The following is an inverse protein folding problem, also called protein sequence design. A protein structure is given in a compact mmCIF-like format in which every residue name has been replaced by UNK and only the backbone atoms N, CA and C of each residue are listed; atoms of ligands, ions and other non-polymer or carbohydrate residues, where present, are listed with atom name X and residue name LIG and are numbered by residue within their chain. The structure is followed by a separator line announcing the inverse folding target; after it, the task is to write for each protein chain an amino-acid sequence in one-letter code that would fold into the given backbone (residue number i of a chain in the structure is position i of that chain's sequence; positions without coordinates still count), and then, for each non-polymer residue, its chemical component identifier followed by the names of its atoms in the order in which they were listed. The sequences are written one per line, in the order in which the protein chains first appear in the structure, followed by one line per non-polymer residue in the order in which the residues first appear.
data_IF_688201673499
#
_entry.id   IF_688201673499
#
_cell.length_a   1.000
_cell.length_b   1.000
_cell.length_c   1.000
_cell.angle_alpha   90.00
_cell.angle_beta   90.00
_cell.angle_gamma   90.00
#
_symmetry.space_group_name_H-M   'P 1'
#
loop_
_entity.id
_entity.type
_entity.pdbx_description
1 polymer ?
#
# COMPACT_ATOMS: atom_id res chain seq x y z
N UNK A 1 2.92 1.86 30.99
CA UNK A 1 2.88 2.29 29.46
C UNK A 1 1.07 2.62 29.48
N UNK A 2 0.45 1.41 29.92
CA UNK A 2 -1.17 1.70 29.17
C UNK A 2 -1.76 2.98 30.09
N UNK A 3 -1.36 3.29 31.46
CA UNK A 3 -2.18 4.56 31.65
C UNK A 3 -1.05 5.78 31.49
N UNK A 4 0.11 5.57 30.93
CA UNK A 4 0.26 6.49 30.00
C UNK A 4 -0.23 6.84 28.63
N UNK A 5 -0.92 5.34 27.92
CA UNK A 5 -1.84 6.20 26.43
C UNK A 5 -2.86 5.88 27.25
N UNK A 6 -3.68 5.86 27.36
CA UNK A 6 -5.32 6.35 28.13
C UNK A 6 -4.87 7.73 28.64
N UNK A 7 -3.92 8.47 29.22
CA UNK A 7 -4.34 10.20 29.28
C UNK A 7 -3.68 10.51 28.31
N UNK A 8 -3.09 10.13 27.50
CA UNK A 8 -2.73 10.80 26.16
C UNK A 8 -3.62 10.23 24.70
N UNK A 9 -4.63 10.05 24.93
CA UNK A 9 -5.78 9.42 23.78
C UNK A 9 -6.18 10.70 23.22
N UNK A 10 -6.45 12.06 23.81
CA UNK A 10 -6.46 13.20 23.27
C UNK A 10 -5.37 13.49 21.85
N UNK A 11 -4.65 13.54 22.55
CA UNK A 11 -2.88 14.16 22.01
C UNK A 11 -2.70 13.13 20.66
N UNK A 12 -3.24 11.61 20.90
CA UNK A 12 -3.28 10.76 19.39
C UNK A 12 -4.00 11.10 18.99
N UNK A 13 -5.23 11.28 19.09
CA UNK A 13 -6.56 11.86 18.15
C UNK A 13 -6.21 12.98 17.80
N UNK A 14 -5.63 14.23 18.64
CA UNK A 14 -5.22 15.61 17.91
C UNK A 14 -4.04 15.56 16.61
N UNK A 15 -2.58 14.50 17.05
CA UNK A 15 -1.76 14.15 16.27
C UNK A 15 -2.31 13.39 14.91
N UNK A 16 -3.51 12.95 15.11
CA UNK A 16 -4.30 12.14 13.87
C UNK A 16 -4.29 13.21 12.95
N UNK A 17 -5.84 13.85 13.60
CA UNK A 17 -6.23 15.23 13.05
C UNK A 17 -4.80 16.15 12.37
N UNK A 18 -4.00 16.36 12.87
CA UNK A 18 -3.20 17.05 12.27
C UNK A 18 -2.46 16.49 10.99
N UNK A 19 -2.34 15.63 10.82
CA UNK A 19 -1.56 14.58 9.92
C UNK A 19 -2.75 14.64 8.82
N UNK A 20 -3.91 14.93 9.05
CA UNK A 20 -4.80 14.83 7.86
C UNK A 20 -4.75 16.05 7.26
N UNK A 21 -4.84 17.28 8.26
CA UNK A 21 -5.09 18.34 7.51
C UNK A 21 -3.98 19.00 6.65
N UNK A 22 -2.72 17.81 6.63
CA UNK A 22 -1.59 18.34 5.70
C UNK A 22 -1.96 17.37 4.61
N UNK A 23 -2.21 17.99 3.31
CA UNK A 23 -2.47 17.44 2.03
C UNK A 23 -1.18 16.81 1.51
N UNK A 24 -1.19 15.53 0.85
CA UNK A 24 0.06 14.92 0.86
C UNK A 24 -0.41 13.77 -0.53
N UNK A 25 -1.12 14.53 -1.13
CA UNK A 25 -1.56 13.76 -2.55
C UNK A 25 -0.50 13.62 -3.64
N UNK A 26 -0.61 11.90 -3.83
CA UNK A 26 0.15 11.28 -4.64
C UNK A 26 -0.63 10.25 -5.97
N UNK A 27 -0.77 11.34 -7.24
CA UNK A 27 0.05 11.96 -7.31
C UNK A 27 -0.62 13.30 -6.87
N UNK A 28 0.16 14.34 -7.27
CA UNK A 28 1.38 14.82 -8.01
C UNK A 28 2.35 14.47 -6.92
N UNK A 29 2.30 13.93 -5.69
CA UNK A 29 3.59 13.62 -4.74
C UNK A 29 4.22 14.61 -4.78
N UNK A 30 4.30 16.00 -3.98
CA UNK A 30 4.95 16.52 -3.19
C UNK A 30 5.14 16.48 -2.57
N UNK A 31 5.82 15.40 -1.89
CA UNK A 31 5.77 14.65 -0.86
C UNK A 31 6.94 15.51 0.18
N UNK A 32 8.17 16.37 -0.26
CA UNK A 32 9.07 16.65 0.56
C UNK A 32 8.80 17.54 1.59
N UNK A 33 7.94 18.86 1.23
CA UNK A 33 7.43 19.87 1.87
C UNK A 33 6.20 18.71 3.17
N UNK A 34 5.79 18.03 2.79
CA UNK A 34 4.75 17.10 3.95
C UNK A 34 5.38 17.14 4.89
N UNK A 35 7.18 16.22 4.39
CA UNK A 35 7.44 15.51 5.30
C UNK A 35 8.06 16.19 6.59
N UNK A 36 8.25 17.82 5.98
CA UNK A 36 8.70 18.39 6.84
C UNK A 36 7.66 18.34 8.36
N UNK A 37 6.92 18.92 7.28
CA UNK A 37 5.65 19.44 8.47
C UNK A 37 5.20 17.85 9.25
N UNK A 38 5.25 16.74 8.85
CA UNK A 38 5.12 15.64 9.57
C UNK A 38 6.06 15.69 10.43
N UNK A 39 7.48 15.78 10.41
CA UNK A 39 8.50 16.08 10.77
C UNK A 39 8.60 16.75 12.30
N UNK A 40 7.79 18.21 11.97
CA UNK A 40 7.39 19.20 13.15
C UNK A 40 6.72 18.49 14.28
N UNK A 41 5.62 17.94 13.87
CA UNK A 41 4.49 17.23 13.90
C UNK A 41 5.09 16.30 15.57
N UNK A 42 6.07 15.26 15.04
CA UNK A 42 6.54 14.34 15.93
C UNK A 42 8.02 14.49 17.13
N UNK A 43 8.72 16.02 16.48
CA UNK A 43 9.37 17.25 16.98
C UNK A 43 8.84 17.73 18.18
N UNK A 44 7.11 17.76 17.87
CA UNK A 44 6.70 18.75 18.85
C UNK A 44 6.19 17.52 20.14
N UNK A 45 6.48 16.41 20.13
CA UNK A 45 6.24 14.83 20.97
C UNK A 45 7.32 14.63 21.56
N UNK A 46 8.59 15.28 21.10
CA UNK A 46 9.79 15.11 21.77
C UNK A 46 10.57 14.17 20.89
N UNK A 47 9.78 13.38 19.74
CA UNK A 47 10.57 12.62 19.59
C UNK A 47 11.59 13.59 18.37
N UNK A 48 13.36 12.57 18.13
CA UNK A 48 13.99 13.10 17.48
C UNK A 48 14.06 12.41 15.67
N UNK A 49 13.68 13.10 14.57
CA UNK A 49 13.33 13.30 13.66
C UNK A 49 14.94 13.14 12.58
N UNK A 50 14.75 12.31 12.10
CA UNK A 50 16.07 11.98 10.68
C UNK A 50 15.03 12.41 9.23
N UNK A 51 16.02 13.12 8.34
CA UNK A 51 15.07 13.71 7.52
C UNK A 51 15.96 12.70 6.22
N UNK A 52 15.59 11.82 5.31
CA UNK A 52 16.58 11.13 4.27
C UNK A 52 15.38 11.49 3.13
N UNK A 53 16.22 13.24 2.24
CA UNK A 53 15.66 13.37 1.34
C UNK A 53 16.24 12.57 0.19
N UNK A 54 14.98 12.15 -1.19
CA UNK A 54 15.42 11.71 -2.06
C UNK A 54 15.54 12.03 -3.42
N UNK A 55 17.01 12.06 -4.01
CA UNK A 55 17.65 12.49 -5.05
C UNK A 55 16.46 12.83 -5.93
N UNK A 56 16.33 14.16 -6.50
CA UNK A 56 15.04 14.66 -7.93
C UNK A 56 14.88 13.96 -8.68
N UNK A 57 15.56 13.46 -9.81
CA UNK A 57 15.70 12.21 -10.11
C UNK A 57 15.40 11.07 -10.47
N UNK A 58 15.73 10.79 -9.19
CA UNK A 58 14.96 9.22 -8.51
C UNK A 58 13.38 9.43 -8.06
N UNK A 59 12.90 10.76 -8.00
CA UNK A 59 11.78 11.36 -7.51
C UNK A 59 10.55 11.66 -8.78
N UNK A 60 11.37 12.44 -9.31
CA UNK A 60 10.85 11.70 -10.68
C UNK A 60 10.75 10.99 -11.70
N UNK A 61 11.30 10.11 -11.45
CA UNK A 61 11.43 8.69 -12.21
C UNK A 61 10.21 7.90 -11.80
N UNK A 62 10.06 8.08 -10.28
CA UNK A 62 8.42 7.62 -10.11
C UNK A 62 7.31 8.29 -10.26
N UNK A 63 7.88 9.65 -10.67
CA UNK A 63 6.55 10.43 -11.31
C UNK A 63 5.87 11.13 -10.02
N UNK A 64 6.68 11.60 -9.26
CA UNK A 64 6.90 12.47 -8.10
C UNK A 64 7.51 13.91 -8.19
N UNK A 65 7.10 14.66 -7.80
CA UNK A 65 7.63 15.87 -7.83
C UNK A 65 8.61 16.05 -6.66
N UNK A 66 8.74 15.57 -5.52
CA UNK A 66 9.69 15.52 -4.31
C UNK A 66 9.31 14.18 -3.13
N UNK A 67 10.44 13.88 -2.12
CA UNK A 67 10.13 13.01 -1.55
C UNK A 67 10.82 12.96 -0.58
N UNK A 68 10.55 12.84 0.83
CA UNK A 68 11.81 12.69 1.89
C UNK A 68 11.40 11.54 3.09
N UNK A 69 11.50 10.73 3.12
CA UNK A 69 11.74 9.97 4.09
C UNK A 69 12.02 10.12 5.52
N UNK A 70 11.19 9.46 6.48
CA UNK A 70 11.70 9.87 7.86
C UNK A 70 12.17 8.74 9.12
N UNK A 71 12.71 8.77 9.54
CA UNK A 71 13.18 7.66 10.76
C UNK A 71 13.04 8.45 12.03
N UNK A 72 12.59 7.93 12.90
CA UNK A 72 12.28 8.18 14.49
C UNK A 72 13.17 6.77 14.89
N UNK A 73 14.01 7.44 15.75
CA UNK A 73 14.88 5.69 16.70
C UNK A 73 14.76 6.06 18.35
N UNK A 74 14.40 4.93 18.89
CA UNK A 74 14.65 4.78 20.21
C UNK A 74 15.48 3.50 20.50
N UNK A 75 16.59 4.13 21.05
CA UNK A 75 17.29 2.71 21.44
C UNK A 75 16.79 2.77 22.65
N UNK A 76 17.12 1.43 23.43
CA UNK A 76 16.79 0.97 24.62
C UNK A 76 18.03 -0.20 25.23
N UNK A 77 19.15 -0.17 24.39
CA UNK A 77 20.28 -0.78 24.42
C UNK A 77 20.75 -1.85 23.73
N UNK A 78 21.10 -2.54 23.60
CA UNK A 78 21.55 -3.51 22.54
C UNK A 78 20.90 -4.98 22.39
N UNK A 79 21.02 -5.20 21.15
CA UNK A 79 19.48 -6.07 20.71
C UNK A 79 18.58 -5.93 19.29
N UNK A 80 17.77 -6.44 19.37
CA UNK A 80 17.45 -6.50 17.78
C UNK A 80 16.71 -4.99 17.49
N UNK A 81 16.43 -4.66 15.83
CA UNK A 81 16.05 -3.53 15.72
C UNK A 81 14.57 -3.84 14.92
N UNK A 82 13.64 -3.33 15.66
CA UNK A 82 12.05 -3.32 15.30
C UNK A 82 11.80 -1.73 14.36
N UNK A 83 11.31 -2.60 12.92
CA UNK A 83 10.77 -1.00 11.91
C UNK A 83 9.35 -1.57 12.20
N UNK A 84 9.06 -0.31 12.89
CA UNK A 84 7.42 0.61 12.37
C UNK A 84 7.05 1.22 11.09
N UNK A 85 6.58 0.80 9.95
CA UNK A 85 6.58 1.48 8.97
C UNK A 85 5.18 1.31 8.49
N UNK A 86 4.66 3.71 8.05
CA UNK A 86 3.54 3.98 7.92
C UNK A 86 3.86 5.00 6.75
N UNK A 87 2.88 4.98 5.94
CA UNK A 87 2.99 5.87 4.57
C UNK A 87 2.69 7.38 5.13
N UNK A 88 2.51 8.63 4.24
CA UNK A 88 2.29 9.65 4.80
C UNK A 88 1.56 10.30 3.44
N UNK A 89 1.84 9.90 2.37
CA UNK A 89 1.52 10.28 0.97
C UNK A 89 -0.77 9.74 0.77
N UNK A 90 -0.81 10.15 0.13
CA UNK A 90 -2.50 9.63 -0.01
C UNK A 90 -3.05 9.49 -1.32
N UNK A 91 -4.19 8.61 -1.69
CA UNK A 91 -4.34 8.94 -2.99
C UNK A 91 -5.51 10.61 -3.16
N UNK A 92 -5.69 10.95 -4.26
CA UNK A 92 -6.63 12.27 -4.27
C UNK A 92 -7.94 12.25 -3.75
N UNK A 93 -8.51 12.93 -3.16
CA UNK A 93 -9.71 13.00 -2.36
C UNK A 93 -10.82 12.67 -3.52
N UNK A 94 -10.66 13.13 -4.78
CA UNK A 94 -12.12 12.92 -6.13
C UNK A 94 -13.27 14.01 -5.18
N UNK A 95 -14.29 13.43 -5.42
CA UNK A 95 -15.53 14.09 -5.67
C UNK A 95 -16.61 13.33 -4.16
N UNK A 96 -17.65 13.91 -4.23
CA UNK A 96 -18.42 12.85 -3.14
C UNK A 96 -18.35 13.04 -1.75
N UNK A 97 -17.32 13.94 -1.53
CA UNK A 97 -17.35 14.18 0.01
C UNK A 97 -18.56 14.86 0.51
N UNK A 98 -18.61 14.65 2.11
CA UNK A 98 -20.07 15.29 2.80
C UNK A 98 -19.61 16.14 3.78
N UNK A 99 -17.89 16.29 4.09
CA UNK A 99 -17.21 16.91 4.51
C UNK A 99 -15.53 17.47 3.75
N UNK A 100 -14.91 18.64 4.09
CA UNK A 100 -13.78 18.85 3.74
C UNK A 100 -12.75 17.64 4.41
N UNK A 101 -12.17 16.68 3.32
CA UNK A 101 -11.56 15.75 3.08
C UNK A 101 -10.12 16.09 4.11
N UNK A 102 -9.84 17.31 3.96
CA UNK A 102 -8.69 17.74 5.26
C UNK A 102 -9.08 18.16 6.18
N UNK A 103 -10.18 18.55 6.78
CA UNK A 103 -10.70 18.87 7.73
C UNK A 103 -10.63 18.02 8.93
N UNK A 104 -10.16 16.81 9.24
CA UNK A 104 -10.27 15.83 10.53
C UNK A 104 -11.55 16.50 11.45
N UNK A 105 -13.05 15.89 10.70
CA UNK A 105 -14.05 16.18 10.99
C UNK A 105 -14.41 14.88 12.29
N UNK A 106 -14.95 15.15 13.47
CA UNK A 106 -14.96 13.80 14.66
C UNK A 106 -16.64 13.99 14.46
N UNK A 107 -17.60 12.58 14.07
CA UNK A 107 -18.65 12.23 14.42
C UNK A 107 -19.22 11.28 14.68
N UNK A 108 -19.75 11.29 15.91
CA UNK A 108 -19.71 9.94 16.28
C UNK A 108 -18.86 9.04 16.43
N UNK A 109 -17.64 9.29 17.63
CA UNK A 109 -16.47 8.54 17.41
C UNK A 109 -15.69 8.35 16.41
N UNK A 110 -16.03 8.57 15.10
CA UNK A 110 -15.14 8.20 13.63
C UNK A 110 -14.43 9.96 13.12
N UNK A 111 -13.14 9.35 13.13
CA UNK A 111 -12.16 10.64 12.27
C UNK A 111 -12.46 10.30 10.55
N UNK A 112 -13.16 11.83 9.94
CA UNK A 112 -13.35 11.69 8.78
C UNK A 112 -12.28 12.25 8.11
N UNK A 113 -11.55 12.21 7.20
CA UNK A 113 -10.40 12.60 6.55
C UNK A 113 -9.79 11.96 5.32
N UNK A 114 -9.04 12.38 4.40
CA UNK A 114 -8.35 11.52 3.45
C UNK A 114 -6.78 11.23 4.17
N UNK A 115 -6.93 9.63 3.93
CA UNK A 115 -5.49 9.17 4.95
C UNK A 115 -6.02 8.53 6.59
N UNK A 116 -7.39 9.09 6.78
CA UNK A 116 -7.60 8.62 8.06
C UNK A 116 -7.73 7.10 8.74
N UNK A 117 -7.90 6.62 7.38
CA UNK A 117 -8.19 4.91 7.46
C UNK A 117 -6.65 4.27 6.94
N UNK A 118 -5.85 4.96 5.56
CA UNK A 118 -4.44 4.30 5.28
C UNK A 118 -3.64 5.71 4.75
N UNK A 119 -2.82 5.99 5.63
CA UNK A 119 -2.59 5.04 6.97
C UNK A 119 -1.66 6.60 7.55
N UNK A 120 -2.25 7.61 7.74
CA UNK A 120 -2.36 8.32 8.94
C UNK A 120 -2.33 7.92 10.23
N UNK A 121 -3.39 7.23 10.54
CA UNK A 121 -3.87 6.48 11.33
C UNK A 121 -2.31 5.73 12.20
N UNK A 122 -1.51 5.44 11.27
CA UNK A 122 -0.86 4.30 11.75
C UNK A 122 0.54 5.08 11.99
N UNK A 123 0.78 6.14 11.53
CA UNK A 123 1.74 7.19 11.92
C UNK A 123 1.34 7.59 13.42
N UNK A 124 0.16 7.82 13.62
CA UNK A 124 -0.06 8.19 15.04
C UNK A 124 -0.07 7.38 15.87
N UNK A 125 -0.30 6.02 16.06
CA UNK A 125 -0.53 4.89 16.48
C UNK A 125 1.35 4.52 16.06
N UNK A 126 2.00 4.36 16.04
CA UNK A 126 3.21 4.24 16.25
C UNK A 126 4.06 4.97 17.05
N UNK A 127 3.57 6.24 16.54
CA UNK A 127 4.46 7.72 17.29
C UNK A 127 3.69 7.28 18.69
N UNK A 128 3.18 7.49 19.02
CA UNK A 128 2.40 6.96 20.42
C UNK A 128 2.70 5.83 21.05
N UNK A 129 2.85 4.16 20.82
CA UNK A 129 3.42 3.36 20.90
C UNK A 129 4.59 3.49 20.90
N UNK A 130 5.65 4.28 20.28
CA UNK A 130 6.85 3.96 20.80
C UNK A 130 6.80 5.10 22.02
N UNK A 131 6.42 6.02 22.04
CA UNK A 131 6.50 6.87 23.40
C UNK A 131 5.87 6.18 24.91
N UNK A 132 5.23 5.36 24.76
CA UNK A 132 4.54 4.47 25.65
C UNK A 132 6.09 3.49 26.18
N UNK A 133 7.05 3.34 25.20
CA UNK A 133 7.98 2.38 25.56
C UNK A 133 8.88 2.75 26.91
N UNK A 134 9.01 4.15 26.59
CA UNK A 134 9.45 4.70 28.08
C UNK A 134 8.75 4.38 29.56
N UNK A 135 7.77 4.22 29.16
CA UNK A 135 6.74 3.74 30.41
C UNK A 135 6.86 2.22 30.37
N UNK A 136 7.47 1.38 30.03
CA UNK A 136 7.32 0.24 30.00
C UNK A 136 7.54 -0.69 31.33
N UNK A 137 7.03 -1.69 31.72
CA UNK A 137 7.73 -2.43 33.27
C UNK A 137 8.70 -3.10 32.43
N UNK A 138 10.11 -3.06 33.07
CA UNK A 138 11.32 -4.00 33.36
C UNK A 138 12.01 -3.20 32.07
N UNK A 139 13.16 -3.91 31.48
CA UNK A 139 14.51 -3.50 30.80
C UNK A 139 14.02 -4.16 29.43
N UNK A 140 14.02 -2.73 28.23
CA UNK A 140 14.29 -3.20 27.24
C UNK A 140 15.42 -3.30 26.38
N UNK A 141 15.58 -4.01 25.41
CA UNK A 141 16.70 -4.22 24.74
C UNK A 141 16.72 -4.25 23.29
N UNK A 142 17.33 -3.46 22.77
CA UNK A 142 17.54 -3.39 21.24
C UNK A 142 16.79 -1.99 21.00
N UNK A 143 16.64 -1.18 19.33
CA UNK A 143 16.22 -0.32 19.06
C UNK A 143 14.54 -0.46 18.53
N UNK A 144 13.70 0.39 18.10
CA UNK A 144 12.63 0.49 17.67
C UNK A 144 12.79 1.70 17.09
N UNK A 145 12.49 1.54 15.49
CA UNK A 145 12.57 2.81 14.48
C UNK A 145 11.03 3.22 13.85
N UNK A 146 10.46 4.13 13.88
CA UNK A 146 9.69 4.68 13.01
C UNK A 146 10.08 5.19 11.70
N UNK A 147 9.77 3.95 10.75
CA UNK A 147 9.69 4.72 9.32
C UNK A 147 8.05 5.43 8.79
N UNK A 148 8.07 6.52 8.77
CA UNK A 148 7.67 7.20 7.38
C UNK A 148 7.51 7.72 6.26
N UNK A 149 7.20 6.62 5.43
CA UNK A 149 7.74 7.22 3.96
C UNK A 149 6.19 8.05 3.12
N UNK A 150 6.60 7.64 1.87
CA UNK A 150 5.68 9.12 1.36
C UNK A 150 5.43 8.89 -0.37
N UNK A 151 5.83 7.33 -0.52
CA UNK A 151 5.94 6.50 -1.82
C UNK A 151 4.59 5.34 -2.23
N UNK A 152 4.05 4.98 -1.00
CA UNK A 152 2.95 3.99 -0.94
C UNK A 152 1.91 3.96 -2.29
N UNK A 153 1.15 5.07 -2.35
CA UNK A 153 0.64 5.16 -3.42
C UNK A 153 1.39 5.49 -4.85
N UNK A 154 2.44 5.44 -5.18
CA UNK A 154 2.99 5.48 -6.07
C UNK A 154 3.94 4.27 -6.47
N UNK A 155 3.62 3.17 -5.61
CA UNK A 155 4.57 2.07 -5.61
C UNK A 155 5.57 1.91 -4.88
N UNK A 156 6.37 2.77 -3.75
CA UNK A 156 7.32 2.16 -2.38
C UNK A 156 8.73 2.79 -2.88
N UNK A 157 8.84 2.63 -4.23
CA UNK A 157 9.75 2.33 -4.73
C UNK A 157 11.12 3.48 -3.95
N UNK A 158 10.63 4.61 -3.60
CA UNK A 158 11.33 5.80 -3.03
C UNK A 158 11.66 6.01 -1.40
N UNK A 159 10.54 5.01 -1.04
CA UNK A 159 10.60 5.26 0.29
C UNK A 159 10.88 3.81 1.08
N UNK A 160 10.35 2.82 1.28
CA UNK A 160 11.13 1.78 2.48
C UNK A 160 11.91 1.29 1.69
N UNK A 161 12.53 1.38 0.35
CA UNK A 161 12.92 0.31 -0.85
C UNK A 161 14.54 1.36 -0.38
N UNK A 162 13.93 2.58 -1.01
CA UNK A 162 15.48 3.79 -0.72
C UNK A 162 16.18 3.39 0.96
N UNK A 163 15.33 3.46 1.74
CA UNK A 163 15.98 3.54 3.06
C UNK A 163 16.67 2.26 3.06
N UNK A 164 16.26 0.78 2.64
CA UNK A 164 16.73 -0.21 2.87
C UNK A 164 18.10 -0.49 1.81
N UNK A 165 18.10 -0.26 0.72
CA UNK A 165 19.26 0.08 -0.84
C UNK A 165 20.09 0.87 -0.09
N UNK A 166 20.30 2.06 0.38
CA UNK A 166 21.01 2.93 1.49
C UNK A 166 21.49 2.57 2.03
N UNK A 167 21.18 1.65 2.93
CA UNK A 167 21.47 1.26 4.23
C UNK A 167 21.46 2.42 5.53
N UNK A 168 20.23 2.97 5.12
CA UNK A 168 19.79 4.16 6.10
C UNK A 168 18.89 3.21 7.27
N UNK A 169 18.99 2.03 7.20
CA UNK A 169 18.08 1.42 8.03
C UNK A 169 18.41 -0.42 7.50
N UNK A 170 18.03 -0.99 8.88
CA UNK A 170 18.44 -2.26 8.82
C UNK A 170 17.93 -3.26 10.29
N UNK A 171 16.40 -3.07 9.77
CA UNK A 171 15.88 -3.76 10.94
C UNK A 171 15.81 -5.28 10.89
N UNK A 172 15.81 -6.25 12.28
CA UNK A 172 15.69 -7.33 11.88
C UNK A 172 14.35 -7.92 11.92
N UNK A 173 13.60 -7.15 11.91
CA UNK A 173 11.97 -7.12 11.91
C UNK A 173 11.23 -6.06 11.50
N UNK A 174 10.27 -5.63 11.32
CA UNK A 174 9.20 -4.80 10.92
C UNK A 174 7.74 -5.49 11.18
N UNK A 175 6.87 -4.34 11.25
CA UNK A 175 5.44 -4.09 11.98
C UNK A 175 5.29 -2.99 10.79
N UNK A 176 4.03 -2.79 9.38
CA UNK A 176 3.93 -2.05 8.16
C UNK A 176 2.35 -2.39 9.01
N UNK A 177 2.10 -0.46 8.46
CA UNK A 177 0.68 -0.57 8.47
C UNK A 177 -0.74 -1.59 8.35
N UNK A 178 -1.81 -1.68 8.66
CA UNK A 178 -2.66 -2.67 8.26
C UNK A 178 -3.88 -2.27 9.20
N UNK A 179 -4.78 -3.83 9.47
CA UNK A 179 -5.97 -3.72 10.07
C UNK A 179 -6.02 -4.19 11.30
N UNK A 180 -6.98 -3.37 12.52
CA UNK A 180 -6.86 -3.72 13.44
C UNK A 180 -7.64 -4.62 14.18
N UNK A 181 -7.97 -5.65 13.28
CA UNK A 181 -8.82 -6.87 13.69
C UNK A 181 -7.91 -8.38 12.88
N UNK A 182 -7.11 -8.00 12.54
CA UNK A 182 -6.71 -9.01 11.60
C UNK A 182 -4.67 -8.60 11.41
N UNK A 183 -3.95 -9.55 11.75
CA UNK A 183 -2.15 -9.69 11.59
C UNK A 183 -2.23 -10.25 9.86
N UNK A 184 -2.04 -8.95 9.16
CA UNK A 184 -1.93 -9.62 7.58
C UNK A 184 -0.15 -10.49 7.56
N UNK A 185 -0.09 -11.21 7.49
CA UNK A 185 1.11 -11.80 6.90
C UNK A 185 1.03 -12.46 5.47
N UNK A 186 0.78 -11.94 4.38
CA UNK A 186 0.68 -12.14 3.30
C UNK A 186 -0.11 -11.11 2.76
N UNK A 187 0.31 -10.78 1.29
CA UNK A 187 -0.29 -10.03 0.34
C UNK A 187 -0.48 -10.48 -1.54
N UNK A 188 -1.43 -9.98 -1.78
CA UNK A 188 -1.38 -9.92 -3.32
C UNK A 188 -0.03 -9.24 -4.16
N UNK A 189 0.75 -9.55 -5.08
CA UNK A 189 0.87 -8.83 -6.07
C UNK A 189 0.62 -8.12 -7.07
N UNK A 190 0.54 -7.29 -7.77
CA UNK A 190 -0.07 -6.39 -9.30
C UNK A 190 0.87 -6.66 -10.20
N UNK A 191 0.31 -6.61 -11.42
CA UNK A 191 1.07 -6.71 -12.41
C UNK A 191 0.05 -5.41 -13.40
N UNK A 192 0.73 -4.37 -13.56
CA UNK A 192 -0.11 -3.36 -14.73
C UNK A 192 0.65 -3.69 -15.90
N UNK A 193 -0.01 -3.90 -17.41
CA UNK A 193 0.58 -3.87 -18.13
C UNK A 193 -0.55 -2.78 -19.36
N UNK A 194 -0.09 -1.99 -20.50
CA UNK A 194 -0.05 -1.39 -21.62
C UNK A 194 -0.52 -2.30 -22.66
N UNK A 195 -1.48 -2.45 -23.28
CA UNK A 195 -1.36 -2.99 -24.77
C UNK A 195 -1.62 -2.21 -25.70
N UNK A 196 -0.92 -1.93 -26.80
CA UNK A 196 -0.87 -0.63 -27.91
C UNK A 196 -1.02 -1.92 -28.95
N UNK A 197 -2.55 -1.67 -29.39
CA UNK A 197 -3.04 -1.52 -31.35
C UNK A 197 -2.33 -1.00 -31.89
N UNK A 198 -2.02 -0.88 -33.10
CA UNK A 198 -1.77 -0.41 -34.30
C UNK A 198 -1.76 -0.63 -35.76
N UNK A 199 -2.56 0.15 -36.63
CA UNK A 199 -3.35 -0.24 -37.42
C UNK A 199 -2.95 0.91 -38.49
N UNK A 200 -4.09 0.71 -39.48
CA UNK A 200 -4.12 2.04 -40.58
C UNK A 200 -5.70 2.53 -40.97
N UNK A 201 -5.71 3.74 -40.82
CA UNK A 201 -6.98 4.55 -40.53
C UNK A 201 -7.09 4.12 -42.71
N UNK A 202 -9.34 4.32 -42.64
CA UNK A 202 -9.57 3.94 -43.70
C UNK A 202 -10.47 4.47 -43.53
N UNK A 203 -11.51 5.35 -44.62
CA UNK A 203 -12.59 6.02 -45.17
C UNK A 203 -13.69 4.31 -44.70
N UNK A 204 -14.54 4.86 -43.66
CA UNK A 204 -15.46 3.48 -43.15
C UNK A 204 -16.18 3.00 -44.61
N UNK A 205 -16.58 3.32 -45.19
CA UNK A 205 -17.05 3.19 -47.11
C UNK A 205 -15.51 2.02 -47.92
N UNK A 206 -14.82 1.71 -47.22
CA UNK A 206 -13.62 1.07 -48.23
C UNK A 206 -12.66 0.91 -46.51
N UNK A 207 -13.30 0.10 -45.80
CA UNK A 207 -12.76 -0.43 -44.79
C UNK A 207 -11.77 -1.19 -45.10
N UNK A 208 -11.37 -2.36 -46.06
CA UNK A 208 -10.41 -3.13 -46.56
C UNK A 208 -9.40 -2.29 -46.92
N UNK A 209 -9.34 -1.20 -47.44
CA UNK A 209 -8.02 -0.12 -47.36
C UNK A 209 -7.11 0.47 -46.06
N UNK A 210 -7.84 0.19 -44.78
CA UNK A 210 -7.18 0.00 -43.77
C UNK A 210 -6.46 -0.90 -43.00
N UNK A 211 -6.29 -0.85 -41.75
CA UNK A 211 -5.99 -2.18 -40.99
C UNK A 211 -6.69 -1.95 -39.54
N UNK A 212 -7.80 -2.63 -38.97
CA UNK A 212 -8.78 -2.06 -38.24
C UNK A 212 -8.25 -2.59 -36.76
N UNK A 213 -7.77 -1.49 -36.21
CA UNK A 213 -6.85 -1.96 -34.63
C UNK A 213 -7.67 -1.98 -33.28
N UNK A 214 -8.91 -2.18 -33.53
CA UNK A 214 -10.36 -2.14 -32.86
C UNK A 214 -10.51 -3.47 -32.95
N UNK A 215 -11.05 -4.15 -34.09
CA UNK A 215 -11.13 -5.35 -34.33
C UNK A 215 -10.21 -6.32 -33.47
N UNK A 216 -8.58 -5.97 -34.31
CA UNK A 216 -8.21 -6.72 -33.65
C UNK A 216 -7.73 -6.81 -31.58
N UNK A 217 -7.84 -5.32 -31.56
CA UNK A 217 -7.84 -5.32 -29.31
C UNK A 217 -9.14 -5.68 -29.34
N UNK A 218 -10.45 -5.94 -29.93
CA UNK A 218 -11.25 -6.81 -29.07
C UNK A 218 -11.47 -8.02 -29.14
N UNK A 219 -10.40 -8.87 -30.10
CA UNK A 219 -10.05 -9.95 -30.45
C UNK A 219 -9.25 -10.49 -29.36
N UNK A 220 -8.09 -9.78 -28.75
CA UNK A 220 -6.83 -9.86 -27.59
C UNK A 220 -8.06 -9.63 -26.62
N UNK A 221 -8.82 -8.75 -26.22
CA UNK A 221 -9.31 -8.73 -25.11
C UNK A 221 -10.32 -10.24 -24.87
N UNK A 222 -10.83 -10.09 -26.00
CA UNK A 222 -11.58 -11.86 -25.89
C UNK A 222 -10.57 -12.88 -24.86
N UNK A 223 -9.56 -12.88 -25.53
CA UNK A 223 -8.80 -14.15 -25.53
C UNK A 223 -8.26 -13.77 -23.83
N UNK A 224 -8.15 -12.39 -23.70
CA UNK A 224 -7.60 -12.19 -22.06
C UNK A 224 -8.83 -12.34 -20.71
N UNK A 225 -10.56 -12.36 -21.43
CA UNK A 225 -11.53 -12.15 -20.92
C UNK A 225 -11.56 -14.12 -20.72
N UNK A 226 -11.39 -14.54 -21.36
CA UNK A 226 -11.52 -16.19 -21.73
C UNK A 226 -10.26 -16.86 -20.37
N UNK A 227 -9.52 -15.89 -20.41
CA UNK A 227 -7.96 -16.43 -19.86
C UNK A 227 -8.50 -15.91 -18.45
N UNK A 228 -9.06 -14.79 -17.88
CA UNK A 228 -9.61 -14.56 -16.58
C UNK A 228 -10.97 -15.63 -16.20
N UNK A 229 -11.51 -15.68 -16.66
CA UNK A 229 -12.48 -17.23 -16.53
C UNK A 229 -11.78 -18.04 -15.57
N UNK A 230 -10.78 -18.95 -16.03
CA UNK A 230 -10.02 -19.48 -15.75
C UNK A 230 -9.20 -19.70 -14.45
N UNK A 231 -9.13 -18.29 -13.65
CA UNK A 231 -8.33 -17.96 -12.81
C UNK A 231 -8.89 -18.47 -11.20
N UNK A 232 -10.64 -18.12 -11.60
CA UNK A 232 -11.61 -18.81 -9.93
C UNK A 232 -10.91 -20.38 -9.39
N UNK A 233 -10.50 -20.90 -10.71
CA UNK A 233 -9.77 -22.53 -10.12
C UNK A 233 -8.43 -22.26 -9.14
N UNK A 234 -7.46 -21.05 -9.79
CA UNK A 234 -6.41 -21.01 -8.78
C UNK A 234 -6.48 -20.25 -7.77
N UNK A 235 -7.34 -20.71 -6.68
CA UNK A 235 -7.38 -20.25 -5.40
C UNK A 235 -6.05 -20.19 -4.73
N UNK A 236 -6.19 -19.16 -3.83
CA UNK A 236 -4.54 -19.43 -2.72
C UNK A 236 -4.87 -20.22 -1.73
N UNK A 237 -3.76 -20.65 -0.93
CA UNK A 237 -4.33 -21.38 0.19
C UNK A 237 -4.16 -20.73 1.07
N UNK A 238 -3.78 -19.50 1.20
CA UNK A 238 -3.58 -18.52 2.25
C UNK A 238 -4.76 -18.13 2.89
N UNK A 239 -5.78 -18.09 4.06
CA UNK A 239 -7.12 -17.25 4.30
C UNK A 239 -7.08 -15.92 4.41
N UNK A 240 -7.67 -15.54 3.24
CA UNK A 240 -7.74 -13.64 3.23
C UNK A 240 -7.78 -13.11 2.10
N UNK A 241 -7.33 -14.12 0.99
CA UNK A 241 -6.06 -13.53 -0.82
C UNK A 241 -7.73 -14.36 -1.60
N UNK A 242 -7.90 -15.36 -1.48
CA UNK A 242 -9.09 -15.86 -2.69
C UNK A 242 -8.39 -16.20 -3.86
N UNK A 243 -8.57 -16.00 -5.12
CA UNK A 243 -8.68 -16.28 -6.17
C UNK A 243 -7.75 -15.10 -6.70
N UNK A 244 -6.77 -14.98 -7.90
CA UNK A 244 -6.27 -14.30 -8.10
C UNK A 244 -7.46 -13.22 -9.94
N UNK A 245 -6.94 -12.49 -9.48
CA UNK A 245 -8.14 -10.92 -10.66
C UNK A 245 -7.67 -10.33 -11.41
N UNK A 246 -7.77 -10.71 -12.82
CA UNK A 246 -7.50 -9.93 -13.75
C UNK A 246 -8.68 -8.92 -14.69
N UNK A 247 -8.32 -7.46 -14.44
CA UNK A 247 -8.96 -6.43 -14.85
C UNK A 247 -8.87 -5.81 -15.63
N UNK A 248 -9.87 -5.24 -16.98
CA UNK A 248 -8.87 -4.14 -17.95
C UNK A 248 -9.95 -2.97 -17.54
N UNK A 249 -8.93 -2.20 -16.77
CA UNK A 249 -9.67 -0.60 -16.23
C UNK A 249 -9.75 0.57 -17.50
N UNK A 250 -8.79 0.01 -18.48
CA UNK A 250 -8.94 1.39 -19.27
C UNK A 250 -8.86 1.01 -20.81
N UNK A 251 -9.55 1.33 -21.53
CA UNK A 251 -9.48 1.32 -22.84
C UNK A 251 -9.84 2.81 -23.49
N UNK A 252 -8.97 2.83 -24.90
CA UNK A 252 -8.95 4.17 -25.63
C UNK A 252 -8.69 4.34 -26.82
N UNK A 253 -9.31 4.53 -28.02
CA UNK A 253 -8.97 4.80 -29.74
C UNK A 253 -9.95 5.41 -30.14
N UNK A 254 -9.82 5.18 -32.14
CA UNK A 254 -10.74 5.55 -32.74
C UNK A 254 -10.58 7.31 -32.71
N UNK A 255 -10.96 7.98 -34.14
CA UNK A 255 -11.14 9.19 -34.11
C UNK A 255 -12.11 9.80 -34.53
N UNK A 256 -13.22 8.94 -35.19
CA UNK A 256 -14.61 9.15 -35.38
C UNK A 256 -15.59 7.65 -36.13
N UNK A 257 -16.61 8.06 -36.57
CA UNK A 257 -17.30 6.84 -36.55
C UNK A 257 -17.21 6.73 -37.64
N UNK A 258 -16.78 7.69 -39.08
CA UNK A 258 -16.78 7.01 -40.33
C UNK A 258 -14.98 6.82 -40.67
N UNK A 259 -14.56 6.53 -39.72
CA UNK A 259 -12.90 5.79 -39.92
C UNK A 259 -12.52 4.78 -39.22
N UNK A 260 -11.75 3.93 -40.33
CA UNK A 260 -11.27 2.65 -39.30
C UNK A 260 -10.09 3.25 -38.16
N UNK A 261 -10.34 2.56 -37.29
CA UNK A 261 -9.28 2.51 -35.74
C UNK A 261 -8.12 2.73 -36.48
N UNK A 262 -7.32 3.29 -36.29
CA UNK A 262 -5.88 2.39 -36.54
C UNK A 262 -4.55 3.04 -35.34
N UNK A 263 -5.46 3.06 -34.12
CA UNK A 263 -4.92 3.08 -32.26
C UNK A 263 -5.94 2.78 -31.54
N UNK A 264 -5.60 1.88 -30.96
CA UNK A 264 -6.43 1.42 -29.47
C UNK A 264 -5.30 1.23 -28.99
N UNK A 265 -5.51 1.39 -27.59
CA UNK A 265 -4.60 0.91 -26.68
C UNK A 265 -5.58 0.77 -25.19
N UNK A 266 -5.21 -0.38 -24.45
CA UNK A 266 -5.82 -0.55 -23.19
C UNK A 266 -4.84 -0.83 -21.99
N UNK A 267 -5.43 -0.86 -21.04
CA UNK A 267 -4.64 -1.05 -20.00
C UNK A 267 -5.19 -2.50 -19.06
N UNK A 268 -4.38 -3.17 -18.21
CA UNK A 268 -5.27 -4.36 -17.81
C UNK A 268 -4.22 -4.35 -16.23
N UNK A 269 -5.07 -4.88 -14.90
CA UNK A 269 -4.51 -5.05 -13.96
C UNK A 269 -4.87 -6.34 -13.44
N UNK A 270 -3.72 -7.42 -13.16
CA UNK A 270 -3.48 -8.73 -12.36
C UNK A 270 -3.36 -8.94 -11.69
N UNK A 271 -3.67 -9.20 -10.62
CA UNK A 271 -3.70 -9.63 -9.05
C UNK A 271 -3.34 -11.10 -9.34
N UNK A 272 -1.91 -11.06 -8.39
CA UNK A 272 -1.17 -12.22 -8.47
C UNK A 272 -0.80 -12.72 -6.69
N UNK A 273 -0.63 -13.57 -6.75
CA UNK A 273 -1.31 -14.51 -5.54
C UNK A 273 0.25 -14.93 -5.01
N UNK A 274 0.19 -15.07 -3.49
CA UNK A 274 1.58 -15.41 -2.66
C UNK A 274 2.27 -16.74 -3.56
N UNK A 275 1.22 -17.78 -4.08
CA UNK A 275 1.92 -19.17 -4.94
C UNK A 275 2.32 -18.83 -5.87
N UNK A 276 1.88 -17.48 -6.59
CA UNK A 276 2.29 -17.48 -7.97
C UNK A 276 3.78 -16.73 -8.49
N UNK A 277 4.44 -17.28 -9.79
CA UNK A 277 5.71 -16.36 -9.72
C UNK A 277 5.64 -15.20 -11.02
N UNK A 278 5.61 -13.79 -10.53
CA UNK A 278 5.43 -12.28 -10.76
C UNK A 278 5.94 -12.63 -12.68
N UNK A 279 7.24 -12.90 -12.78
CA UNK A 279 7.99 -13.22 -14.21
C UNK A 279 7.04 -14.12 -14.91
N UNK A 280 6.69 -15.02 -14.67
CA UNK A 280 5.48 -16.65 -14.95
C UNK A 280 4.41 -15.68 -15.74
N UNK A 281 3.61 -15.04 -14.51
CA UNK A 281 2.62 -14.45 -15.20
C UNK A 281 2.36 -13.53 -16.25
N UNK A 282 3.42 -12.54 -15.88
CA UNK A 282 3.71 -11.71 -17.15
C UNK A 282 4.02 -12.46 -18.16
N UNK A 283 4.66 -13.18 -18.20
CA UNK A 283 5.02 -14.27 -19.66
C UNK A 283 3.73 -14.78 -20.11
N UNK A 284 2.70 -15.31 -19.08
CA UNK A 284 1.80 -15.73 -19.23
C UNK A 284 0.90 -15.07 -19.90
N UNK A 285 0.55 -13.75 -19.25
CA UNK A 285 -0.79 -12.96 -20.09
C UNK A 285 0.19 -12.24 -21.60
N UNK A 286 1.49 -12.05 -21.81
CA UNK A 286 2.05 -11.51 -22.76
C UNK A 286 1.95 -12.29 -24.11
N UNK A 287 2.48 -13.65 -24.07
CA UNK A 287 1.70 -15.02 -24.77
C UNK A 287 0.39 -15.16 -24.96
N UNK A 288 -0.45 -15.16 -24.06
CA UNK A 288 -1.86 -14.57 -25.10
C UNK A 288 -2.24 -13.52 -25.77
N UNK A 289 -1.75 -12.54 -25.57
CA UNK A 289 -2.29 -11.39 -26.31
C UNK A 289 -0.97 -11.10 -28.03
N UNK A 290 0.30 -11.95 -27.51
CA UNK A 290 0.55 -12.69 -28.80
C UNK A 290 0.36 -13.49 -29.86
N UNK A 291 -0.36 -14.90 -28.73
CA UNK A 291 -0.90 -15.67 -29.89
C UNK A 291 -2.73 -15.11 -30.53
N UNK A 292 -3.22 -14.28 -29.56
CA UNK A 292 -4.75 -13.64 -30.19
C UNK A 292 -4.41 -12.60 -31.14
N UNK A 293 -2.54 -12.32 -31.12
CA UNK A 293 -2.73 -11.04 -31.97
C UNK A 293 -2.18 -11.72 -34.01
N UNK A 294 -1.62 -12.78 -33.59
CA UNK A 294 -1.39 -13.51 -34.98
C UNK A 294 -2.71 -13.84 -35.79
N UNK A 295 -3.72 -13.27 -35.12
CA UNK A 295 -4.88 -13.88 -36.19
C UNK A 295 -4.97 -12.12 -37.02
N UNK A 296 -4.34 -11.49 -36.62
CA UNK A 296 -4.24 -10.32 -37.35
C UNK A 296 -2.56 -9.72 -37.24
N UNK A 297 -1.86 -10.36 -38.82
CA UNK A 297 -0.59 -9.99 -38.73
C UNK A 297 -0.33 -9.15 -39.32
N UNK A 298 -0.85 -7.94 -40.04
CA UNK A 298 -0.73 -6.73 -40.47
C UNK A 298 -0.92 -5.61 -39.27
N UNK A 299 -1.69 -5.78 -38.31
CA UNK A 299 -1.95 -5.42 -37.43
C UNK A 299 -0.40 -4.94 -36.26
N UNK A 300 0.24 -4.26 -35.90
CA UNK A 300 1.34 -4.43 -34.80
C UNK A 300 0.74 -3.94 -33.61
N UNK A 301 1.20 -5.04 -32.66
CA UNK A 301 1.21 -5.29 -30.96
C UNK A 301 2.35 -4.45 -30.33
N UNK A 302 1.98 -3.85 -29.19
CA UNK A 302 3.01 -3.89 -28.29
C UNK A 302 2.16 -3.99 -26.91
N UNK A 303 3.17 -4.61 -25.66
CA UNK A 303 3.29 -4.94 -24.71
C UNK A 303 3.85 -3.92 -23.81
N UNK A 304 3.91 -3.31 -22.96
CA UNK A 304 4.56 -2.35 -22.36
C UNK A 304 3.96 -2.35 -20.31
N UNK A 305 5.22 -3.38 -19.68
CA UNK A 305 5.17 -3.29 -18.42
C UNK A 305 4.78 -1.66 -18.21
N UNK A 306 3.66 -1.27 -16.75
CA UNK A 306 3.65 -0.51 -16.07
C UNK A 306 4.00 -0.42 -15.12
N UNK A 307 3.71 -1.18 -14.05
CA UNK A 307 4.15 -1.77 -12.90
C UNK A 307 3.99 -3.18 -12.51
N UNK A 308 4.97 -3.64 -11.79
CA UNK A 308 4.96 -4.56 -11.29
C UNK A 308 5.60 -4.79 -9.78
N UNK A 309 4.29 -5.11 -9.18
CA UNK A 309 4.97 -5.15 -7.14
C UNK A 309 4.65 -6.72 -7.10
N UNK A 310 5.72 -7.25 -6.38
CA UNK A 310 5.83 -9.12 -5.84
C UNK A 310 4.65 -8.55 -4.67
N UNK A 311 4.19 -10.11 -4.95
CA UNK A 311 3.26 -10.50 -3.67
C UNK A 311 4.37 -10.63 -2.21
N UNK A 312 3.76 -10.94 -1.40
CA UNK A 312 4.49 -10.84 0.00
C UNK A 312 3.87 -12.12 0.58
N UNK A 313 5.05 -13.19 1.00
CA UNK A 313 5.57 -13.90 1.36
C UNK A 313 5.55 -14.02 2.83
N UNK A 314 5.24 -15.17 3.75
CA UNK A 314 5.80 -15.06 5.11
C UNK A 314 7.27 -15.36 5.20
N UNK A 315 8.12 -14.54 5.56
CA UNK A 315 9.22 -15.23 5.82
C UNK A 315 9.90 -16.00 7.40
N UNK A 316 10.68 -16.44 7.30
CA UNK A 316 10.93 -17.26 8.93
C UNK A 316 11.28 -15.79 9.77
N UNK A 317 10.79 -16.21 10.94
CA UNK A 317 10.17 -15.14 11.90
C UNK A 317 9.24 -14.26 11.90
N UNK A 318 8.40 -14.55 10.73
CA UNK A 318 7.25 -13.55 10.63
C UNK A 318 5.83 -14.36 11.24
N UNK A 319 5.69 -15.45 11.52
CA UNK A 319 5.22 -16.10 12.27
C UNK A 319 5.11 -15.81 14.12
N UNK A 320 6.11 -15.48 14.57
CA UNK A 320 6.61 -15.44 15.81
C UNK A 320 5.76 -13.97 16.11
N UNK A 321 6.25 -13.05 15.16
CA UNK A 321 5.98 -11.93 15.47
C UNK A 321 4.13 -11.24 15.21
N UNK A 322 3.66 -12.17 14.37
CA UNK A 322 2.14 -12.27 14.55
C UNK A 322 1.52 -13.35 15.22
N UNK A 323 1.98 -13.76 15.79
CA UNK A 323 1.57 -14.72 17.22
C UNK A 323 1.21 -13.55 18.44
N UNK A 324 2.62 -12.72 18.56
CA UNK A 324 2.49 -12.01 19.19
C UNK A 324 1.60 -10.82 19.34
N UNK A 325 1.17 -10.08 18.42
CA UNK A 325 0.47 -9.51 17.42
C UNK A 325 -1.36 -10.20 17.77
N UNK A 326 -1.41 -11.11 17.14
CA UNK A 326 -2.80 -12.06 17.52
C UNK A 326 -2.95 -11.60 19.35
N UNK A 327 -1.89 -12.09 19.94
CA UNK A 327 -2.61 -12.35 21.45
C UNK A 327 -2.72 -10.97 22.23
N UNK A 328 -1.73 -10.40 21.61
CA UNK A 328 -2.28 -9.07 22.35
C UNK A 328 -3.41 -8.36 21.58
N UNK A 329 -3.77 -8.36 20.38
CA UNK A 329 -4.63 -7.55 19.80
C UNK A 329 -5.98 -8.52 20.48
N UNK A 330 -6.07 -10.14 20.14
CA UNK A 330 -7.32 -10.50 20.64
C UNK A 330 -7.70 -10.16 22.48
N UNK A 331 -6.84 -9.54 23.11
CA UNK A 331 -6.59 -9.32 25.19
C UNK A 331 -7.60 -8.09 24.71
N UNK A 332 -6.74 -7.28 23.28
CA UNK A 332 -7.28 -6.12 24.22
C UNK A 332 -8.50 -5.76 23.34
N UNK A 333 -9.05 -5.84 21.79
CA UNK A 333 -10.21 -6.08 21.39
C UNK A 333 -11.27 -6.98 21.92
N UNK A 334 -11.07 -7.78 23.21
CA UNK A 334 -11.91 -9.08 23.49
C UNK A 334 -12.55 -9.96 22.85
N UNK A 335 -12.11 -10.02 21.19
CA UNK A 335 -12.76 -11.04 20.33
C UNK A 335 -11.19 -11.37 19.82
N UNK A 336 -11.61 -12.21 18.81
CA UNK A 336 -10.20 -13.58 18.19
C UNK A 336 -9.75 -12.70 17.20
N UNK A 337 -8.71 -12.25 17.08
CA UNK A 337 -8.12 -11.93 15.74
C UNK A 337 -7.03 -12.63 15.51
N UNK A 338 -6.78 -12.94 13.94
CA UNK A 338 -6.37 -13.98 13.27
C UNK A 338 -5.46 -13.46 12.16
N UNK A 339 -3.79 -14.26 12.20
CA UNK A 339 -3.07 -14.23 11.11
C UNK A 339 -3.91 -14.15 9.60
N UNK A 340 -4.38 -13.22 9.17
CA UNK A 340 -4.81 -13.44 7.60
C UNK A 340 -3.47 -12.78 6.60
N UNK A 341 -3.98 -13.22 5.05
CA UNK A 341 -3.69 -12.52 3.81
C UNK A 341 -4.60 -11.43 3.72
N UNK A 342 -4.13 -10.38 2.77
CA UNK A 342 -4.92 -9.68 2.03
C UNK A 342 -4.69 -9.39 0.50
N UNK A 343 -5.96 -9.25 -0.53
CA UNK A 343 -5.68 -8.81 -1.60
C UNK A 343 -5.11 -8.00 -1.52
N UNK A 344 -4.72 -6.91 -1.11
CA UNK A 344 -4.32 -5.51 -1.54
C UNK A 344 -2.68 -6.21 -2.14
N UNK A 345 -1.56 -4.85 -1.92
CA UNK A 345 -0.83 -4.79 -2.09
C UNK A 345 -0.14 -3.73 -1.02
N UNK A 346 0.86 -3.82 -0.53
CA UNK A 346 1.49 -2.80 0.22
C UNK A 346 3.06 -2.82 0.05
N UNK A 347 3.70 -1.86 1.00
CA UNK A 347 5.42 -1.57 1.07
C UNK A 347 5.91 -2.56 2.00
N UNK A 348 5.35 -3.43 2.37
CA UNK A 348 5.62 -4.59 3.35
C UNK A 348 6.56 -5.52 2.46
N UNK A 349 6.38 -5.46 0.96
CA UNK A 349 7.36 -6.13 0.39
C UNK A 349 8.69 -6.04 -0.12
N UNK A 350 8.82 -4.58 0.31
CA UNK A 350 10.21 -4.26 0.08
C UNK A 350 11.00 -4.72 1.76
N UNK A 351 10.40 -4.83 2.63
CA UNK A 351 11.18 -5.55 3.97
C UNK A 351 11.37 -6.98 3.61
N UNK A 352 10.59 -7.84 3.30
CA UNK A 352 10.74 -9.20 2.58
C UNK A 352 11.62 -9.30 1.58
N UNK A 353 11.92 -8.34 -0.10
CA UNK A 353 12.66 -8.41 -0.76
C UNK A 353 14.05 -8.64 -0.07
N UNK A 354 14.44 -7.75 1.34
CA UNK A 354 15.48 -7.42 2.01
C UNK A 354 15.63 -8.79 2.91
N UNK A 355 15.20 -10.08 2.93
CA UNK A 355 15.43 -10.93 3.98
C UNK A 355 14.24 -10.21 5.46
N UNK A 356 13.80 -9.63 5.87
CA UNK A 356 13.08 -8.61 6.88
C UNK A 356 12.22 -9.03 6.81
N UNK A 357 11.82 -10.35 7.64
CA UNK A 357 10.29 -10.51 8.41
C UNK A 357 9.60 -9.65 8.82
N UNK A 358 8.47 -9.26 8.05
CA UNK A 358 7.38 -8.14 8.42
C UNK A 358 6.09 -8.89 8.23
N UNK A 359 5.18 -7.85 9.08
CA UNK A 359 3.62 -8.30 9.20
C UNK A 359 3.10 -7.00 9.64
N UNK A 360 1.74 -7.38 9.25
CA UNK A 360 1.15 -5.68 8.79
C UNK A 360 0.07 -5.67 10.22
N UNK A 361 0.01 -5.06 10.89
CA UNK A 361 -0.97 -4.49 11.96
C UNK A 361 -1.24 -2.96 12.32
N UNK A 362 -2.17 -2.38 12.45
CA UNK A 362 -2.40 -0.89 12.95
C UNK A 362 -3.70 -0.75 13.08
N UNK A 363 -3.68 0.71 13.21
CA UNK A 363 -5.22 1.32 13.64
C UNK A 363 -6.26 0.68 12.53
N UNK A 364 -5.83 0.65 10.97
CA UNK A 364 -6.78 0.36 10.31
C UNK A 364 -8.41 -0.45 10.24
N UNK A 365 -9.20 -0.03 9.90
CA UNK A 365 -10.78 -0.33 9.86
C UNK A 365 -10.90 -2.03 9.86
N UNK A 366 -12.42 -2.71 10.55
CA UNK A 366 -12.40 -3.90 10.21
C UNK A 366 -12.23 -4.56 8.72
N UNK A 367 -13.04 -3.62 7.92
CA UNK A 367 -12.87 -3.34 6.37
C UNK A 367 -12.48 -2.66 5.44
N UNK A 368 -11.90 -2.81 4.39
CA UNK A 368 -11.87 -1.37 3.22
C UNK A 368 -13.32 -0.70 3.21
N UNK A 369 -14.76 -1.78 2.81
CA UNK A 369 -15.72 -0.86 2.98
C UNK A 369 -16.68 0.24 4.20
N UNK A 370 -16.08 -0.19 4.93
CA UNK A 370 -16.44 0.11 6.25
C UNK A 370 -15.52 1.80 6.46
N UNK A 371 -14.52 1.73 6.13
CA UNK A 371 -13.13 2.85 6.60
C UNK A 371 -13.86 3.51 5.01
N UNK A 372 -14.74 2.97 3.99
CA UNK A 372 -14.43 3.96 3.11
C UNK A 372 -13.46 4.24 1.89
N UNK A 373 -12.31 3.49 2.31
CA UNK A 373 -10.69 3.31 1.95
C UNK A 373 -10.48 4.04 0.44
N UNK A 374 -9.84 5.00 -0.15
CA UNK A 374 -9.80 5.51 -1.20
C UNK A 374 -10.92 6.17 -1.64
N UNK A 375 -11.95 6.45 -1.02
CA UNK A 375 -13.53 6.80 -1.31
C UNK A 375 -14.02 8.31 -0.58
N UNK A 376 -15.08 8.95 -0.86
CA UNK A 376 -15.15 9.71 -0.07
C UNK A 376 -15.74 9.54 0.83
N UNK A 377 -15.47 10.26 2.05
CA UNK A 377 -15.83 9.88 3.59
C UNK A 377 -14.97 9.02 4.18
N UNK A 378 -13.70 8.61 3.81
CA UNK A 378 -12.83 7.92 4.56
C UNK A 378 -12.44 8.37 6.08
N UNK A 379 -12.95 7.25 6.80
CA UNK A 379 -12.91 7.89 7.78
C UNK A 379 -12.01 6.35 8.72
N UNK A 380 -12.05 6.39 9.90
CA UNK A 380 -11.54 5.31 11.52
C UNK A 380 -11.90 5.71 12.78
N UNK A 381 -12.35 4.70 13.27
CA UNK A 381 -12.94 4.86 14.40
C UNK A 381 -11.93 4.99 15.56
N UNK A 382 -12.00 6.24 16.65
CA UNK A 382 -11.16 6.51 17.36
C UNK A 382 -10.93 5.68 18.60
N UNK A 383 -11.62 4.99 18.83
CA UNK A 383 -11.79 3.47 19.60
C UNK A 383 -10.85 2.84 19.38
N UNK A 384 -10.63 2.09 18.37
CA UNK A 384 -9.66 1.18 17.34
C UNK A 384 -8.26 2.18 16.97
N UNK A 385 -8.29 3.30 17.19
CA UNK A 385 -6.94 3.73 16.85
C UNK A 385 -6.34 3.65 18.17
N UNK A 386 -6.92 3.64 19.15
CA UNK A 386 -6.32 3.63 20.51
C UNK A 386 -6.35 2.25 21.19
N UNK A 387 -7.13 1.71 20.94
CA UNK A 387 -6.75 0.20 20.98
C UNK A 387 -5.80 -0.54 20.34
N UNK A 388 -5.23 0.08 18.95
CA UNK A 388 -4.30 -0.63 17.71
C UNK A 388 -2.89 0.03 18.46
N UNK A 389 -2.64 1.11 18.97
CA UNK A 389 -1.91 1.83 19.91
C UNK A 389 -1.40 1.25 21.23
N UNK A 390 -2.26 0.23 22.38
CA UNK A 390 -2.08 -0.36 23.34
C UNK A 390 -1.67 -1.69 22.72
N UNK A 391 -2.20 -2.35 21.42
CA UNK A 391 -1.43 -3.66 21.31
C UNK A 391 -0.62 -3.41 20.51
N UNK A 392 -0.45 -2.41 19.78
CA UNK A 392 1.25 -1.96 19.26
C UNK A 392 2.35 -1.89 20.54
N UNK A 393 1.94 -0.94 21.26
CA UNK A 393 2.80 -0.60 22.34
C UNK A 393 2.93 -2.00 23.23
N UNK A 394 2.16 -3.03 23.78
CA UNK A 394 2.42 -3.97 24.22
C UNK A 394 3.15 -5.21 23.72
N UNK A 395 3.28 -5.28 22.03
CA UNK A 395 3.82 -6.56 21.42
C UNK A 395 5.30 -5.58 21.55
N UNK A 396 5.25 -4.34 20.95
CA UNK A 396 7.07 -4.28 20.76
C UNK A 396 7.66 -4.02 22.14
N UNK A 397 6.75 -3.56 23.13
CA UNK A 397 7.80 -3.81 24.30
C UNK A 397 7.62 -5.50 24.96
N UNK A 398 7.22 -6.37 24.93
CA UNK A 398 7.75 -7.84 24.68
C UNK A 398 8.57 -8.39 23.57
N UNK A 399 8.67 -8.37 22.34
CA UNK A 399 9.72 -8.16 21.41
C UNK A 399 10.85 -7.43 22.02
N UNK A 400 10.94 -6.19 23.02
CA UNK A 400 12.62 -6.09 22.95
C UNK A 400 12.89 -6.54 24.38
N UNK A 401 11.67 -7.20 25.37
CA UNK A 401 11.83 -7.60 26.84
C UNK A 401 12.66 -8.94 26.39
N UNK A 402 12.75 -9.44 24.93
CA UNK A 402 13.59 -11.25 24.91
C UNK A 402 12.73 -12.54 24.79
#
# INVERSE_FOLDING_TARGET
MLDFLRDRRDAATALLAALIRIPADNPPGDCGPVAEQVAVLLEHLGLVVERHPVPADAARATGMASCTNLIVRRRFGDGPVLALNAHGDVVPPGAGWTCDPYGAEIRDGWMYGRGAAVSKSDIATYAFALLALDAAPGLLHGTVELHVTFDEEAGGEIGPRYLLEHGLTKPDAAIGAGFSYAVTTAHNGVLHLEVTVRGRSAHAARPSAGIDALEAATHILGALYRSRDRLAARTSAIAGIGAPQLTIGLIEGGTSTNVVPDRVSFRLDRRIVPEEQPEAVERELRGIVDAAAAAFPTAQVSVRRIMLAVPLKPLPGAQALADLLCRHASAVFAEAVEAVGTPLYTDARHYAAFGIPIVLYGAGPRTIEEANAHRADERVELADLHRATEVVALAVAEFLAG
#
